data_IF_757880545326
#
_entry.id   IF_757880545326
#
_cell.length_a   1.000
_cell.length_b   1.000
_cell.length_c   1.000
_cell.angle_alpha   90.00
_cell.angle_beta   90.00
_cell.angle_gamma   90.00
#
_symmetry.space_group_name_H-M   'P 1'
#
loop_
_entity.id
_entity.type
_entity.pdbx_description
1 polymer ?
#
# COMPACT_ATOMS: atom_id res chain seq x y z
N UNK A 1 45.07 61.30 -11.11
CA UNK A 1 44.85 59.71 -10.71
C UNK A 1 43.57 59.63 -10.14
N UNK A 2 42.66 59.07 -11.00
CA UNK A 2 41.02 58.92 -10.12
C UNK A 2 41.21 57.44 -9.73
N UNK A 3 40.78 57.39 -8.31
CA UNK A 3 40.34 56.24 -7.73
C UNK A 3 38.90 55.33 -7.95
N UNK A 4 38.63 54.97 -8.28
CA UNK A 4 37.55 54.06 -8.54
C UNK A 4 37.09 53.05 -7.45
N UNK A 5 36.16 53.62 -6.61
CA UNK A 5 35.61 52.76 -5.43
C UNK A 5 34.42 51.50 -6.13
N UNK A 6 34.83 50.22 -6.11
CA UNK A 6 34.15 49.15 -6.72
C UNK A 6 32.53 48.87 -5.36
N UNK A 7 31.49 49.02 -5.52
CA UNK A 7 30.72 48.92 -5.10
C UNK A 7 30.23 47.62 -5.09
N UNK A 8 30.32 46.66 -4.26
CA UNK A 8 30.19 44.95 -4.37
C UNK A 8 28.71 44.82 -3.65
N UNK A 9 27.67 44.71 -4.89
CA UNK A 9 26.12 44.21 -4.61
C UNK A 9 26.24 42.84 -4.01
N UNK A 10 26.00 42.94 -3.06
CA UNK A 10 25.86 41.19 -1.85
C UNK A 10 24.48 41.09 -2.14
N UNK A 11 23.53 40.11 -3.37
CA UNK A 11 22.30 39.87 -3.23
C UNK A 11 21.96 38.68 -2.47
N UNK A 12 21.40 38.68 -1.68
CA UNK A 12 20.51 37.77 -0.59
C UNK A 12 19.84 37.31 -1.71
N UNK A 13 20.08 35.92 -2.07
CA UNK A 13 18.94 34.92 -2.62
C UNK A 13 18.29 34.54 -0.86
N UNK A 14 17.03 34.80 -1.10
CA UNK A 14 15.91 34.30 -0.20
C UNK A 14 15.33 33.04 -1.40
N UNK A 15 16.02 32.10 -0.54
CA UNK A 15 15.37 30.50 -0.65
C UNK A 15 14.34 30.38 -0.24
N UNK A 16 13.46 30.78 -0.60
CA UNK A 16 11.93 30.06 -0.11
C UNK A 16 11.74 29.30 -0.28
N UNK A 17 11.89 28.50 0.50
CA UNK A 17 11.27 26.90 0.88
C UNK A 17 9.76 26.53 0.83
N UNK A 18 9.58 26.72 -0.69
CA UNK A 18 7.79 26.45 -1.01
C UNK A 18 7.84 25.45 -0.43
N UNK A 19 7.00 24.55 0.73
CA UNK A 19 6.59 23.61 0.77
C UNK A 19 5.72 22.34 -0.45
N UNK A 20 6.57 21.36 -0.44
CA UNK A 20 5.43 20.55 -1.65
C UNK A 20 4.34 20.42 -1.41
N UNK A 21 3.39 20.93 -0.64
CA UNK A 21 2.32 20.09 -0.49
C UNK A 21 1.20 21.23 -1.49
N UNK A 22 1.71 22.31 -2.19
CA UNK A 22 0.95 22.85 -3.13
C UNK A 22 1.11 22.15 -4.48
N UNK A 23 1.96 21.38 -4.92
CA UNK A 23 2.10 21.20 -5.93
C UNK A 23 1.47 19.81 -6.61
N UNK A 24 0.87 19.02 -5.56
CA UNK A 24 0.08 17.85 -5.75
C UNK A 24 -1.59 18.02 -6.12
N UNK A 25 -2.08 19.42 -5.41
CA UNK A 25 -3.48 20.03 -5.99
C UNK A 25 -3.79 20.48 -6.96
N UNK A 26 -2.64 20.91 -7.98
CA UNK A 26 -2.64 21.00 -9.36
C UNK A 26 -3.43 20.67 -10.45
N UNK A 27 -3.29 19.37 -10.37
CA UNK A 27 -3.74 18.42 -11.40
C UNK A 27 -4.96 17.46 -10.79
N UNK A 28 -6.33 17.54 -11.08
CA UNK A 28 -7.06 16.99 -10.79
C UNK A 28 -7.48 15.37 -10.96
N UNK A 29 -6.82 15.55 -11.99
CA UNK A 29 -7.17 13.89 -13.18
C UNK A 29 -5.82 12.87 -12.68
N UNK A 30 -4.51 13.28 -11.78
CA UNK A 30 -4.05 12.11 -11.29
C UNK A 30 -4.39 11.20 -10.05
N UNK A 31 -4.23 10.06 -10.15
CA UNK A 31 -4.22 8.53 -9.61
C UNK A 31 -4.42 9.31 -8.34
N UNK A 32 -3.29 9.60 -7.44
CA UNK A 32 -2.85 10.10 -6.39
C UNK A 32 -4.24 11.00 -5.96
N UNK A 33 -4.50 12.05 -6.09
CA UNK A 33 -5.43 13.12 -5.86
C UNK A 33 -6.91 12.55 -6.12
N UNK A 34 -7.53 11.39 -6.76
CA UNK A 34 -8.76 11.61 -6.58
C UNK A 34 -8.51 9.70 -5.42
N UNK A 35 -7.74 9.02 -5.26
CA UNK A 35 -7.13 8.64 -4.40
C UNK A 35 -7.60 8.97 -2.89
N UNK A 36 -6.95 10.32 -3.15
CA UNK A 36 -7.00 11.51 -1.59
C UNK A 36 -8.08 12.00 -1.39
N UNK A 37 -8.70 12.08 -2.07
CA UNK A 37 -10.69 12.56 -2.11
C UNK A 37 -11.04 11.74 -1.98
N UNK A 38 -11.31 10.14 -2.10
CA UNK A 38 -11.73 9.76 -1.76
C UNK A 38 -12.00 8.84 -0.18
N UNK A 39 -10.49 9.29 0.33
CA UNK A 39 -10.54 9.20 1.85
C UNK A 39 -11.05 10.55 2.50
N UNK A 40 -10.91 11.79 1.91
CA UNK A 40 -11.19 12.96 2.41
C UNK A 40 -12.97 13.21 2.20
N UNK A 41 -13.41 12.72 1.36
CA UNK A 41 -14.72 12.45 1.22
C UNK A 41 -15.46 11.34 2.39
N UNK A 42 -14.55 10.76 2.99
CA UNK A 42 -15.14 9.87 3.99
C UNK A 42 -14.35 10.33 5.50
N UNK A 43 -13.95 11.75 5.77
CA UNK A 43 -13.18 11.81 6.85
C UNK A 43 -14.48 11.79 7.82
N UNK A 44 -13.79 11.27 8.92
CA UNK A 44 -14.67 11.18 10.22
C UNK A 44 -13.72 11.18 11.04
N UNK A 45 -13.49 11.21 11.98
CA UNK A 45 -12.55 11.32 13.55
C UNK A 45 -12.46 10.34 14.07
N UNK A 46 -12.76 9.05 13.58
CA UNK A 46 -12.56 7.35 13.97
C UNK A 46 -12.02 7.04 12.81
N UNK A 47 -10.81 6.84 12.19
CA UNK A 47 -10.26 6.07 11.65
C UNK A 47 -10.80 4.28 11.19
N UNK A 48 -11.27 3.85 12.43
CA UNK A 48 -11.84 2.11 12.38
C UNK A 48 -13.11 2.36 12.33
N UNK A 49 -13.92 3.52 12.01
CA UNK A 49 -15.23 3.29 11.58
C UNK A 49 -15.37 3.69 9.78
N UNK A 50 -14.35 4.45 9.54
CA UNK A 50 -13.84 4.22 8.05
C UNK A 50 -13.98 2.65 7.57
N UNK A 51 -12.65 2.12 7.87
CA UNK A 51 -12.91 0.75 7.73
C UNK A 51 -14.13 -0.05 8.19
N UNK A 52 -14.58 0.32 8.78
CA UNK A 52 -15.74 -0.76 8.88
C UNK A 52 -16.65 -0.28 7.60
N UNK A 53 -17.27 0.85 7.72
CA UNK A 53 -18.09 1.23 6.78
C UNK A 53 -17.63 0.38 4.96
N UNK A 54 -16.29 0.54 5.12
CA UNK A 54 -15.68 -0.10 3.18
C UNK A 54 -15.54 -1.45 3.54
N UNK A 55 -15.74 -1.66 4.96
CA UNK A 55 -15.21 -3.39 4.63
C UNK A 55 -16.12 -4.50 3.65
N UNK A 56 -15.70 -5.04 2.55
CA UNK A 56 -16.67 -6.12 1.81
C UNK A 56 -17.29 -7.36 2.78
N UNK A 57 -18.52 -7.71 2.34
CA UNK A 57 -18.85 -9.11 2.78
C UNK A 57 -17.27 -10.09 2.76
N UNK A 58 -16.99 -11.08 2.90
CA UNK A 58 -16.27 -12.03 2.77
C UNK A 58 -16.83 -12.79 1.82
N UNK A 59 -16.50 -13.85 0.76
CA UNK A 59 -16.90 -14.60 0.20
C UNK A 59 -17.55 -15.61 0.61
N UNK A 60 -18.47 -16.14 0.15
CA UNK A 60 -19.30 -17.11 0.63
C UNK A 60 -18.20 -18.44 1.01
N UNK A 61 -18.93 -19.48 1.27
CA UNK A 61 -17.91 -20.67 1.77
C UNK A 61 -18.02 -21.56 0.46
N UNK A 62 -19.42 -21.57 -0.09
CA UNK A 62 -19.04 -22.47 -1.65
C UNK A 62 -18.16 -22.13 -2.47
N UNK A 63 -18.11 -20.54 -2.75
CA UNK A 63 -17.46 -19.70 -3.43
C UNK A 63 -15.67 -19.93 -3.17
N UNK A 64 -15.72 -19.96 -1.61
CA UNK A 64 -13.85 -19.82 -1.05
C UNK A 64 -13.33 -21.33 -1.16
N UNK A 65 -14.76 -22.33 -1.36
CA UNK A 65 -14.21 -23.91 -1.62
C UNK A 65 -13.30 -24.57 -2.93
N UNK A 66 -14.42 -23.73 -3.66
CA UNK A 66 -14.32 -23.30 -5.27
C UNK A 66 -12.82 -23.03 -5.96
N UNK A 67 -12.42 -22.07 -5.06
CA UNK A 67 -11.24 -21.08 -5.03
C UNK A 67 -9.81 -21.97 -5.16
N UNK A 68 -10.20 -22.27 -3.68
CA UNK A 68 -9.06 -23.49 -2.56
C UNK A 68 -9.00 -24.92 -3.68
N UNK A 69 -10.28 -25.31 -4.35
CA UNK A 69 -9.92 -26.63 -5.07
C UNK A 69 -9.62 -26.39 -6.30
N UNK A 70 -9.50 -25.15 -6.82
CA UNK A 70 -8.79 -24.73 -8.22
C UNK A 70 -7.03 -24.17 -8.12
N UNK A 71 -6.58 -24.31 -6.70
CA UNK A 71 -5.40 -23.82 -6.52
C UNK A 71 -4.71 -25.72 -6.95
N UNK A 72 -3.23 -24.90 -7.63
CA UNK A 72 -2.82 -25.72 -7.94
C UNK A 72 -1.67 -26.88 -7.09
N UNK A 73 -2.20 -28.11 -6.93
CA UNK A 73 -1.85 -29.36 -5.58
C UNK A 73 -0.08 -29.20 -5.33
N UNK A 74 0.21 -28.87 -6.68
CA UNK A 74 2.08 -28.75 -6.93
C UNK A 74 2.26 -27.13 -6.35
N UNK A 75 3.24 -26.86 -5.55
CA UNK A 75 3.42 -25.28 -5.46
C UNK A 75 3.68 -24.90 -3.92
N UNK A 76 2.73 -25.17 -3.10
CA UNK A 76 2.56 -24.95 -2.08
C UNK A 76 3.55 -25.69 -1.29
N UNK A 77 4.47 -24.79 -0.53
CA UNK A 77 5.36 -25.24 0.12
C UNK A 77 5.69 -25.57 1.49
N UNK A 78 6.00 -26.83 2.82
CA UNK A 78 5.92 -26.71 3.68
C UNK A 78 6.32 -25.53 4.23
N UNK A 79 6.34 -25.03 5.60
CA UNK A 79 6.39 -23.91 6.37
C UNK A 79 7.72 -24.61 7.03
N UNK A 80 8.18 -24.01 6.68
CA UNK A 80 9.82 -23.80 7.91
C UNK A 80 9.77 -23.16 9.22
N UNK A 81 10.75 -24.06 10.44
CA UNK A 81 10.62 -22.88 11.59
C UNK A 81 10.75 -21.15 11.65
N UNK A 82 11.22 -20.39 10.60
CA UNK A 82 11.11 -18.88 10.64
C UNK A 82 9.81 -18.75 9.70
N UNK A 83 9.24 -19.42 8.62
CA UNK A 83 8.14 -18.88 8.58
C UNK A 83 7.15 -18.62 9.16
N UNK A 84 6.83 -20.28 10.14
CA UNK A 84 5.22 -20.09 11.04
C UNK A 84 5.45 -18.87 11.60
N UNK A 85 6.49 -18.15 12.76
CA UNK A 85 6.21 -16.91 13.50
C UNK A 85 6.36 -16.12 12.51
N UNK A 86 6.69 -15.95 11.47
CA UNK A 86 6.42 -14.66 11.01
C UNK A 86 4.57 -14.59 10.01
N UNK A 87 4.31 -15.85 9.48
CA UNK A 87 2.67 -15.58 9.48
C UNK A 87 2.27 -15.77 10.36
N UNK A 88 2.33 -16.10 11.88
CA UNK A 88 1.50 -15.86 12.94
C UNK A 88 1.05 -14.18 13.23
N UNK A 89 2.52 -13.46 12.98
CA UNK A 89 2.19 -12.14 13.23
C UNK A 89 0.96 -11.75 12.19
N UNK A 90 0.45 -12.11 11.01
CA UNK A 90 -0.85 -11.25 10.09
C UNK A 90 -1.95 -11.60 11.56
N UNK A 91 -1.82 -12.13 12.52
CA UNK A 91 -3.48 -12.23 13.14
C UNK A 91 -4.04 -11.40 13.45
N UNK A 92 -3.61 -10.14 13.71
CA UNK A 92 -3.55 -8.81 14.58
C UNK A 92 -4.87 -8.50 13.24
N UNK A 93 -4.43 -8.37 12.18
CA UNK A 93 -4.73 -7.36 10.87
C UNK A 93 -5.61 -8.25 9.75
N UNK A 94 -5.57 -9.34 10.06
CA UNK A 94 -6.48 -10.18 9.87
C UNK A 94 -7.73 -10.02 10.82
N UNK A 95 -7.55 -10.92 11.90
CA UNK A 95 -8.93 -10.01 13.12
C UNK A 95 -9.37 -9.09 12.52
N UNK A 96 -8.61 -8.24 12.69
CA UNK A 96 -9.44 -6.57 12.78
C UNK A 96 -10.25 -6.43 11.17
N UNK A 97 -9.78 -7.12 10.25
CA UNK A 97 -10.75 -7.43 8.69
C UNK A 97 -11.57 -8.01 9.06
N UNK A 98 -11.92 -8.93 9.84
CA UNK A 98 -12.58 -9.88 10.25
C UNK A 98 -12.17 -11.04 8.74
N UNK A 99 -10.81 -11.34 9.00
CA UNK A 99 -10.37 -12.54 7.75
C UNK A 99 -9.82 -13.59 8.39
N UNK A 100 -9.47 -13.37 9.91
CA UNK A 100 -9.00 -14.21 10.44
C UNK A 100 -9.69 -15.82 9.87
N UNK A 101 -9.22 -17.12 9.95
CA UNK A 101 -10.08 -17.85 9.44
C UNK A 101 -10.56 -17.94 8.21
N UNK A 102 -10.94 -16.90 7.66
CA UNK A 102 -11.44 -17.23 6.29
C UNK A 102 -10.48 -17.12 5.36
N UNK A 103 -9.21 -16.06 5.35
CA UNK A 103 -8.66 -16.29 4.23
C UNK A 103 -7.37 -17.37 4.55
N UNK A 104 -7.29 -18.21 3.70
CA UNK A 104 -5.97 -19.16 3.36
C UNK A 104 -4.29 -18.39 3.00
N UNK A 105 -3.58 -18.92 3.98
CA UNK A 105 -2.10 -18.77 3.71
C UNK A 105 -1.44 -19.28 2.63
N UNK A 106 -0.40 -19.36 1.85
CA UNK A 106 -0.14 -20.36 0.87
C UNK A 106 1.19 -19.92 0.42
N UNK A 107 2.68 -20.39 0.95
CA UNK A 107 3.94 -20.22 0.12
C UNK A 107 3.85 -20.90 -0.80
N UNK A 108 4.85 -20.09 -1.67
CA UNK A 108 5.35 -20.77 -2.69
C UNK A 108 6.89 -20.07 -3.20
N UNK A 109 7.79 -20.91 -3.65
CA UNK A 109 8.98 -21.00 -4.25
C UNK A 109 8.83 -19.86 -5.54
N UNK A 110 9.56 -18.78 -6.01
CA UNK A 110 9.84 -17.66 -6.35
C UNK A 110 10.81 -17.14 -6.53
N UNK A 111 11.44 -16.55 -7.47
CA UNK A 111 12.66 -15.64 -7.20
C UNK A 111 12.19 -14.79 -6.89
N UNK A 112 11.11 -13.54 -7.30
CA UNK A 112 10.39 -12.58 -6.85
C UNK A 112 10.20 -12.07 -5.51
N UNK A 113 10.16 -11.28 -5.03
CA UNK A 113 9.57 -10.82 -3.43
C UNK A 113 7.70 -10.57 -4.18
N UNK A 114 7.08 -11.41 -3.99
CA UNK A 114 5.37 -11.02 -3.80
C UNK A 114 4.82 -11.51 -2.71
N UNK A 115 3.69 -10.41 -2.70
CA UNK A 115 2.78 -10.73 -1.54
C UNK A 115 1.44 -10.69 -2.68
N UNK A 116 0.34 -10.95 -2.33
CA UNK A 116 -0.89 -11.18 -3.39
C UNK A 116 -1.83 -11.80 -2.67
N UNK A 117 -3.33 -10.97 -2.76
CA UNK A 117 -4.27 -11.59 -2.57
C UNK A 117 -5.24 -12.05 -3.83
N UNK A 118 -5.44 -13.57 -3.76
CA UNK A 118 -6.11 -13.96 -4.82
C UNK A 118 -7.33 -14.44 -4.43
N UNK A 119 -7.94 -14.08 -5.61
CA UNK A 119 -10.08 -14.47 -5.62
C UNK A 119 -10.32 -14.41 -4.13
N UNK A 120 -9.91 -13.24 -3.54
CA UNK A 120 -10.67 -12.32 -2.29
C UNK A 120 -10.56 -13.75 -1.09
N UNK A 121 -9.33 -14.74 -1.65
CA UNK A 121 -9.42 -15.92 -0.57
C UNK A 121 -8.16 -16.29 0.09
N UNK A 122 -6.81 -16.01 -0.96
CA UNK A 122 -5.60 -16.89 -0.38
C UNK A 122 -4.85 -15.68 -0.45
N UNK A 123 -4.27 -15.51 0.65
CA UNK A 123 -2.76 -14.69 0.57
C UNK A 123 -1.48 -15.56 -0.13
N UNK A 124 -0.97 -15.50 -0.48
CA UNK A 124 0.07 -15.94 -1.04
C UNK A 124 1.14 -15.06 -1.26
N UNK A 125 2.44 -15.90 -0.41
CA UNK A 125 3.78 -15.30 -0.63
C UNK A 125 4.93 -16.06 -0.98
N UNK A 126 5.60 -15.03 -2.15
CA UNK A 126 6.92 -16.21 -1.93
C UNK A 126 7.78 -16.30 -0.76
N UNK A 127 8.23 -17.26 -1.00
CA UNK A 127 9.46 -17.75 0.36
C UNK A 127 10.47 -16.55 0.18
N UNK A 128 10.83 -15.98 -0.83
CA UNK A 128 11.25 -14.92 -0.79
C UNK A 128 11.35 -13.29 -0.18
N UNK A 129 9.58 -13.11 -0.36
CA UNK A 129 9.15 -11.95 0.69
C UNK A 129 9.42 -12.43 2.00
N UNK A 130 9.22 -13.62 2.31
CA UNK A 130 9.10 -14.05 3.92
C UNK A 130 10.91 -13.72 4.60
N UNK A 131 11.44 -13.92 3.62
CA UNK A 131 13.10 -13.74 3.88
C UNK A 131 13.33 -12.38 4.06
N UNK A 132 12.89 -11.58 2.58
CA UNK A 132 12.89 -10.04 2.76
C UNK A 132 12.65 -8.91 4.43
N UNK A 133 11.33 -9.24 4.45
CA UNK A 133 10.96 -8.58 5.16
C UNK A 133 10.57 -8.75 5.94
N UNK A 134 10.20 -7.44 7.38
CA UNK A 134 10.23 -7.91 8.39
C UNK A 134 8.87 -8.40 9.27
N UNK A 135 8.70 -8.86 10.17
CA UNK A 135 7.21 -8.92 10.47
C UNK A 135 6.32 -8.12 10.28
N UNK A 136 6.88 -6.53 10.71
CA UNK A 136 6.34 -5.10 10.65
C UNK A 136 5.79 -4.60 9.32
N UNK A 137 6.68 -5.45 8.63
CA UNK A 137 6.47 -5.40 7.02
C UNK A 137 5.38 -5.70 6.63
N UNK A 138 5.54 -7.02 6.95
CA UNK A 138 4.59 -8.10 6.20
C UNK A 138 3.13 -7.88 6.65
N UNK A 139 3.11 -7.08 8.10
CA UNK A 139 1.85 -7.05 8.62
C UNK A 139 1.49 -5.74 7.65
N UNK A 140 1.68 -4.91 7.10
CA UNK A 140 1.58 -3.98 6.31
C UNK A 140 1.81 -4.29 4.94
N UNK A 141 2.18 -4.89 4.61
CA UNK A 141 2.00 -5.36 2.83
C UNK A 141 0.64 -6.50 3.05
N UNK A 142 0.29 -7.05 3.60
CA UNK A 142 -0.93 -7.68 3.60
C UNK A 142 -2.22 -6.72 3.82
N UNK A 143 -1.69 -5.77 5.02
CA UNK A 143 -2.76 -4.78 4.75
C UNK A 143 -3.17 -4.29 3.81
N UNK A 144 -2.05 -3.97 2.78
CA UNK A 144 -2.41 -3.68 1.28
C UNK A 144 -3.37 -4.68 0.34
N UNK A 145 -2.75 -5.55 0.71
CA UNK A 145 -3.35 -6.88 -0.39
C UNK A 145 -5.26 -6.44 0.34
N UNK A 146 -5.48 -6.99 1.59
CA UNK A 146 -6.66 -6.75 2.22
C UNK A 146 -7.23 -5.53 1.08
N UNK A 147 -6.60 -4.34 1.04
CA UNK A 147 -7.05 -3.10 0.33
C UNK A 147 -7.87 -4.11 -1.25
N UNK A 148 -6.70 -4.95 -1.54
CA UNK A 148 -7.75 -5.49 -2.44
C UNK A 148 -8.94 -6.04 -2.64
N UNK A 149 -9.09 -6.95 -1.82
CA UNK A 149 -10.24 -7.27 -1.19
C UNK A 149 -11.75 -6.01 -1.38
N UNK A 150 -11.16 -4.96 -0.83
CA UNK A 150 -12.01 -3.70 -0.55
C UNK A 150 -12.53 -3.03 -1.93
N UNK A 151 -11.34 -3.12 -2.48
CA UNK A 151 -11.79 -2.56 -4.27
C UNK A 151 -11.71 -3.43 -4.71
N UNK A 152 -12.49 -4.63 -5.22
CA UNK A 152 -12.09 -5.71 -5.33
C UNK A 152 -12.95 -5.93 -7.13
N UNK A 153 -14.64 -4.76 -6.95
CA UNK A 153 -15.08 -4.94 -8.30
C UNK A 153 -14.73 -3.58 -9.24
N UNK A 154 -14.27 -3.10 -8.13
CA UNK A 154 -13.50 -1.96 -8.96
C UNK A 154 -12.13 -2.04 -9.76
N UNK A 155 -11.29 -3.14 -9.15
CA UNK A 155 -10.17 -3.43 -9.89
C UNK A 155 -10.39 -4.44 -10.93
N UNK A 156 -11.48 -5.52 -10.88
CA UNK A 156 -12.02 -6.20 -11.96
C UNK A 156 -12.79 -5.42 -13.16
N UNK A 157 -13.34 -4.26 -13.07
CA UNK A 157 -13.91 -3.27 -13.98
C UNK A 157 -12.64 -2.33 -14.35
N UNK A 158 -11.75 -2.10 -13.62
CA UNK A 158 -10.30 -1.77 -14.50
C UNK A 158 -9.61 -2.43 -15.43
N UNK A 159 -9.45 -3.77 -15.16
CA UNK A 159 -8.66 -4.79 -15.54
C UNK A 159 -9.63 -4.73 -16.96
N UNK A 160 -10.89 -5.04 -17.06
CA UNK A 160 -11.45 -5.12 -18.21
C UNK A 160 -11.95 -4.29 -19.05
N UNK A 161 -11.65 -3.31 -18.53
CA UNK A 161 -11.60 -1.92 -19.33
C UNK A 161 -10.03 -1.27 -20.01
N UNK A 162 -9.20 -2.01 -19.41
CA UNK A 162 -7.75 -2.07 -19.40
C UNK A 162 -7.29 -0.29 -19.23
N UNK A 163 -8.05 0.15 -18.01
CA UNK A 163 -7.86 1.14 -17.87
C UNK A 163 -6.54 1.32 -16.59
N UNK A 164 -5.46 1.47 -16.87
CA UNK A 164 -4.25 1.95 -16.62
C UNK A 164 -4.11 2.57 -15.12
N UNK A 165 -4.56 3.52 -15.83
CA UNK A 165 -4.95 4.70 -14.81
C UNK A 165 -5.25 4.58 -13.42
N UNK A 166 -7.10 4.35 -13.69
CA UNK A 166 -7.91 3.39 -12.41
C UNK A 166 -6.97 2.41 -11.85
N UNK A 167 -6.38 1.60 -12.47
CA UNK A 167 -5.33 0.43 -11.39
C UNK A 167 -4.50 1.34 -10.50
N UNK A 168 -3.70 2.59 -11.22
CA UNK A 168 -2.58 2.83 -10.35
C UNK A 168 -3.69 4.05 -9.06
N UNK A 169 -5.10 4.41 -9.62
CA UNK A 169 -5.81 4.95 -8.45
C UNK A 169 -6.01 3.89 -7.32
N UNK A 170 -6.37 3.04 -7.44
CA UNK A 170 -7.03 1.49 -6.66
C UNK A 170 -5.69 0.96 -6.06
N UNK A 171 -4.68 0.93 -6.56
CA UNK A 171 -3.28 0.58 -5.53
C UNK A 171 -3.04 1.81 -4.66
N UNK A 172 -3.30 3.09 -4.88
CA UNK A 172 -3.14 4.08 -3.67
C UNK A 172 -3.99 4.27 -3.19
N UNK A 173 -5.82 3.54 -3.33
CA UNK A 173 -6.65 3.64 -2.10
C UNK A 173 -6.33 2.12 -1.33
N UNK A 174 -5.69 1.17 -1.87
CA UNK A 174 -4.95 -0.09 -0.98
C UNK A 174 -4.04 0.56 0.02
N UNK A 175 -2.68 1.33 0.06
CA UNK A 175 -2.19 1.89 0.03
C UNK A 175 -2.59 2.55 1.53
N UNK A 176 -3.71 3.34 1.35
CA UNK A 176 -5.03 3.69 2.01
C UNK A 176 -5.43 2.99 3.23
N UNK A 177 -5.46 2.18 2.92
CA UNK A 177 -6.27 1.19 3.66
C UNK A 177 -5.41 0.08 4.86
N UNK A 178 -4.19 0.08 4.08
CA UNK A 178 -3.40 -0.17 4.59
C UNK A 178 -2.56 0.78 6.10
N UNK A 179 -2.59 2.20 5.67
CA UNK A 179 -2.17 2.88 6.45
C UNK A 179 -2.92 3.55 7.79
N UNK A 180 -4.67 3.27 6.79
CA UNK A 180 -5.05 3.81 8.41
C UNK A 180 -5.35 2.12 9.39
N UNK A 181 -5.41 1.11 8.62
CA UNK A 181 -5.10 -0.46 9.53
C UNK A 181 -4.02 -0.21 10.20
N UNK A 182 -3.03 0.38 9.42
CA UNK A 182 -1.57 0.18 10.77
C UNK A 182 -1.98 1.20 11.91
N UNK A 183 -2.87 2.33 11.84
CA UNK A 183 -3.02 3.40 12.90
C UNK A 183 -3.83 3.08 13.55
N UNK A 184 -5.02 2.25 13.06
CA UNK A 184 -5.67 1.79 13.94
C UNK A 184 -5.79 0.91 15.28
N UNK A 185 -4.65 -0.26 14.91
CA UNK A 185 -3.89 -1.39 15.04
C UNK A 185 -2.44 -0.57 16.31
N UNK A 186 -2.42 0.45 16.24
CA UNK A 186 -1.00 1.25 16.87
C UNK A 186 0.19 0.85 16.52
N UNK A 187 0.25 0.03 15.02
CA UNK A 187 1.22 -0.41 14.39
C UNK A 187 2.09 1.03 14.28
N UNK A 188 2.98 0.68 13.50
CA UNK A 188 4.00 1.85 12.77
C UNK A 188 3.91 1.96 11.04
N UNK A 189 2.96 3.14 10.74
CA UNK A 189 3.08 3.07 9.48
C UNK A 189 4.19 3.53 8.60
N UNK A 190 5.92 3.95 9.10
CA UNK A 190 6.59 3.68 8.41
C UNK A 190 6.61 2.29 8.18
N UNK A 191 6.41 1.31 8.26
CA UNK A 191 6.24 -0.25 8.06
C UNK A 191 5.89 -0.36 6.45
N UNK A 192 4.88 0.18 6.35
CA UNK A 192 4.33 0.53 4.46
C UNK A 192 5.34 0.85 3.80
N UNK A 193 5.52 1.81 4.25
CA UNK A 193 6.45 2.87 3.46
C UNK A 193 8.25 2.00 3.19
N UNK A 194 8.47 0.95 4.52
CA UNK A 194 9.65 0.83 3.94
C UNK A 194 9.36 -0.81 3.58
N UNK A 195 8.29 -1.46 3.57
CA UNK A 195 7.89 -3.21 2.97
C UNK A 195 8.04 -2.76 1.32
N UNK A 196 7.37 -1.47 1.45
CA UNK A 196 7.15 -1.36 -0.27
C UNK A 196 8.20 -0.76 -0.69
N UNK A 197 9.44 -0.31 -0.53
CA UNK A 197 10.74 -0.02 -0.77
C UNK A 197 11.44 -1.58 -0.91
N UNK A 198 11.52 -2.49 -0.09
CA UNK A 198 12.19 -3.29 0.20
C UNK A 198 11.78 -4.18 -1.34
N UNK A 199 10.76 -4.30 -1.17
CA UNK A 199 10.20 -5.50 -2.52
C UNK A 199 10.70 -4.88 -3.78
N UNK A 200 10.25 -3.53 -4.02
CA UNK A 200 10.60 -2.42 -5.29
C UNK A 200 11.94 -2.81 -5.61
N UNK A 201 12.91 -2.55 -4.55
CA UNK A 201 14.36 -2.50 -4.87
C UNK A 201 14.80 -4.01 -5.41
N UNK A 202 14.09 -4.94 -4.69
CA UNK A 202 14.36 -6.22 -5.05
C UNK A 202 13.63 -6.68 -6.26
N UNK A 203 12.99 -6.54 -6.38
CA UNK A 203 12.65 -6.85 -8.13
C UNK A 203 13.09 -6.11 -9.17
N UNK A 204 13.64 -4.91 -8.81
CA UNK A 204 14.00 -4.26 -9.98
C UNK A 204 15.36 -4.94 -10.06
N UNK A 205 15.99 -5.23 -9.16
CA UNK A 205 17.61 -5.79 -9.14
C UNK A 205 17.79 -7.11 -10.02
N UNK A 206 16.01 -7.91 -9.98
CA UNK A 206 16.37 -9.01 -11.02
C UNK A 206 15.92 -8.92 -11.84
N UNK A 207 15.40 -7.50 -12.47
CA UNK A 207 15.38 -7.21 -13.96
C UNK A 207 13.72 -7.62 -14.04
N UNK A 208 12.64 -8.00 -13.11
CA UNK A 208 11.64 -9.14 -13.45
C UNK A 208 10.35 -7.31 -13.24
N UNK A 209 11.03 -6.72 -14.95
CA UNK A 209 10.18 -5.42 -14.66
C UNK A 209 8.54 -5.95 -15.21
N UNK A 210 7.69 -6.04 -14.19
CA UNK A 210 5.93 -6.06 -14.78
C UNK A 210 5.98 -4.89 -15.29
N UNK A 211 4.14 -4.96 -16.22
CA UNK A 211 4.32 -3.62 -16.56
C UNK A 211 3.90 -2.55 -15.88
N UNK A 212 4.93 -2.11 -15.64
CA UNK A 212 5.11 -0.76 -14.83
C UNK A 212 4.30 0.38 -14.63
N UNK A 213 3.33 0.25 -16.10
CA UNK A 213 2.38 1.19 -16.44
C UNK A 213 1.16 1.11 -15.18
N UNK A 214 1.11 0.01 -14.89
CA UNK A 214 -0.26 -0.22 -13.98
C UNK A 214 -0.11 0.35 -12.46
N UNK A 215 1.06 0.54 -12.06
CA UNK A 215 1.53 0.81 -10.66
C UNK A 215 2.10 2.22 -10.18
N UNK A 216 1.74 2.73 -9.34
CA UNK A 216 2.19 4.19 -8.93
C UNK A 216 3.75 3.85 -8.29
N UNK A 217 4.53 4.90 -8.89
CA UNK A 217 5.88 4.98 -8.53
C UNK A 217 6.05 4.76 -6.96
N UNK A 218 7.19 4.60 -6.68
CA UNK A 218 7.50 4.47 -5.17
C UNK A 218 7.56 5.85 -4.81
N UNK A 219 7.71 6.87 -5.26
CA UNK A 219 7.43 8.03 -4.93
C UNK A 219 6.37 8.48 -4.99
N UNK A 220 5.33 8.52 -5.74
CA UNK A 220 3.87 8.94 -5.82
C UNK A 220 3.00 8.19 -4.50
N UNK A 221 3.66 6.96 -4.33
CA UNK A 221 3.11 6.06 -3.06
C UNK A 221 3.76 6.62 -1.62
N UNK A 222 4.45 7.11 -1.90
CA UNK A 222 4.95 7.73 -0.25
C UNK A 222 4.56 8.93 -0.36
N UNK A 223 4.29 9.87 -1.25
CA UNK A 223 3.87 11.47 -1.13
C UNK A 223 2.20 11.09 -0.88
N UNK A 224 1.47 10.13 -1.05
CA UNK A 224 0.28 9.46 -0.97
C UNK A 224 0.18 9.42 0.63
N UNK A 225 0.86 8.19 0.93
CA UNK A 225 1.06 7.98 2.64
C UNK A 225 1.40 9.25 3.19
N UNK A 226 2.25 9.89 3.32
CA UNK A 226 2.45 11.12 3.73
C UNK A 226 1.15 11.84 3.97
N UNK A 227 0.55 12.53 2.66
CA UNK A 227 -0.33 13.64 2.65
C UNK A 227 -1.75 12.68 3.25
N UNK A 228 -2.02 11.48 3.22
CA UNK A 228 -3.02 10.71 3.76
C UNK A 228 -2.76 10.55 5.50
N UNK A 229 -1.48 10.40 5.83
CA UNK A 229 -1.53 10.70 7.15
C UNK A 229 -1.84 12.02 8.07
N UNK A 230 -1.16 12.50 7.47
CA UNK A 230 -1.47 14.10 7.72
C UNK A 230 -2.64 14.82 7.82
N UNK A 231 -4.01 14.23 6.67
CA UNK A 231 -5.29 14.03 6.93
C UNK A 231 -5.81 13.27 7.78
N UNK A 232 -5.38 12.05 8.03
CA UNK A 232 -6.07 11.10 8.92
C UNK A 232 -5.21 11.99 10.63
N UNK A 233 -4.35 12.52 10.72
CA UNK A 233 -4.30 13.30 12.05
C UNK A 233 -5.11 14.39 13.27
N UNK A 234 -5.55 13.87 13.54
CA UNK A 234 -6.52 15.09 14.27
C UNK A 234 -5.78 16.43 15.03
N UNK A 235 -4.47 16.48 15.29
CA UNK A 235 -3.29 17.33 15.74
C UNK A 235 -2.48 17.87 14.67
N UNK A 236 -2.70 17.55 12.90
CA UNK A 236 -2.55 18.37 12.24
C UNK A 236 -2.74 19.71 11.68
N UNK A 237 -4.05 19.77 12.07
CA UNK A 237 -4.97 21.09 11.79
C UNK A 237 -4.26 21.95 13.35
N UNK A 238 -3.77 22.42 14.05
CA UNK A 238 -3.06 22.93 14.88
C UNK A 238 -1.47 22.96 14.72
N UNK A 239 -0.59 22.70 13.76
CA UNK A 239 0.37 22.76 13.27
C UNK A 239 0.90 23.83 12.68
#
# INVERSE_FOLDING_TARGET
MRTQTAVMFVACWLVVSTSSSVAFTQMPDRPAVKALRFFEAMRTRDVGEVLRRLRPQPIGAEQRARVLAALPKRGALPLNWYERPKLAMLEPVLAYHERAGIFETKVFDAPEAIVALHERTVLLFSRQTLRLLSGAELQAMVAHEIGHDYFWAEFERAFARNDHRGRQELELKCDGIALLTLMALNLDPASLVNGLREVTRFNEMLKTDGNVSDYPTLQERQQFIKALRDLADPNAINR
#
